data_IF_605011589799
#
_entry.id   IF_605011589799
#
_cell.length_a   1.000
_cell.length_b   1.000
_cell.length_c   1.000
_cell.angle_alpha   90.00
_cell.angle_beta   90.00
_cell.angle_gamma   90.00
#
_symmetry.space_group_name_H-M   'P 1'
#
loop_
_entity.id
_entity.type
_entity.pdbx_description
1 polymer ?
#
# COMPACT_ATOMS: atom_id res chain seq x y z
N UNK A 1 114.52 96.09 -19.16
CA UNK A 1 114.99 95.95 -17.64
C UNK A 1 114.41 97.72 -16.93
N UNK A 2 113.29 97.49 -16.05
CA UNK A 2 112.90 98.24 -15.26
C UNK A 2 111.37 98.24 -15.10
N UNK A 3 111.02 97.22 -13.95
CA UNK A 3 109.46 96.67 -13.92
C UNK A 3 109.08 97.51 -12.89
N UNK A 4 108.05 98.29 -12.97
CA UNK A 4 107.01 99.92 -12.67
C UNK A 4 106.74 98.74 -11.30
N UNK A 5 107.10 99.30 -10.17
CA UNK A 5 106.87 99.29 -8.73
C UNK A 5 105.71 99.16 -8.29
N UNK A 6 104.74 99.79 -9.03
CA UNK A 6 103.25 100.07 -8.88
C UNK A 6 102.37 99.01 -8.66
N UNK A 7 102.67 97.87 -9.94
CA UNK A 7 101.64 96.56 -9.75
C UNK A 7 102.64 95.67 -8.21
N UNK A 8 103.28 95.88 -8.27
CA UNK A 8 103.50 95.11 -7.04
C UNK A 8 102.83 95.54 -5.85
N UNK A 9 103.21 96.94 -5.77
CA UNK A 9 102.59 97.49 -4.38
C UNK A 9 101.00 96.95 -4.71
N UNK A 10 100.39 96.99 -5.35
CA UNK A 10 98.93 96.94 -5.52
C UNK A 10 98.78 95.47 -5.37
N UNK A 11 99.32 94.22 -5.46
CA UNK A 11 99.38 92.77 -5.55
C UNK A 11 99.95 92.29 -3.95
N UNK A 12 100.78 93.08 -3.68
CA UNK A 12 101.51 92.99 -2.01
C UNK A 12 100.10 93.62 -0.94
N UNK A 13 99.67 94.80 -1.82
CA UNK A 13 98.36 95.13 -0.96
C UNK A 13 97.22 93.97 -0.58
N UNK A 14 96.76 93.53 -1.86
CA UNK A 14 95.80 92.78 -2.41
C UNK A 14 95.75 91.35 -1.53
N UNK A 15 97.00 90.92 -1.51
CA UNK A 15 97.47 89.36 -0.64
C UNK A 15 97.64 90.28 1.22
N UNK A 16 98.06 91.04 1.46
CA UNK A 16 98.02 91.49 2.95
C UNK A 16 96.67 91.87 3.23
N UNK A 17 95.53 92.17 2.66
CA UNK A 17 94.50 92.48 3.29
C UNK A 17 93.27 91.29 3.09
N UNK A 18 93.47 90.50 2.42
CA UNK A 18 92.87 89.20 2.50
C UNK A 18 92.93 87.54 3.11
N UNK A 19 94.14 87.64 3.88
CA UNK A 19 94.36 87.04 4.78
C UNK A 19 95.15 87.62 6.60
N UNK A 20 93.97 87.93 6.74
CA UNK A 20 93.73 87.62 8.41
C UNK A 20 92.55 88.44 9.15
N UNK A 21 91.84 87.49 9.41
CA UNK A 21 90.73 87.92 10.40
C UNK A 21 91.04 86.92 11.79
N UNK A 22 91.80 87.66 13.00
CA UNK A 22 91.94 87.01 13.83
C UNK A 22 90.95 86.71 15.08
N UNK A 23 90.90 85.57 15.54
CA UNK A 23 89.98 85.69 16.64
C UNK A 23 90.15 86.95 17.77
N UNK A 24 88.82 87.23 18.35
CA UNK A 24 88.58 87.38 19.57
C UNK A 24 89.32 89.19 20.28
N UNK A 25 87.96 89.97 20.47
CA UNK A 25 87.70 90.44 21.54
C UNK A 25 86.28 91.43 21.28
N UNK A 26 85.49 90.68 22.20
CA UNK A 26 84.46 91.42 22.82
C UNK A 26 84.82 92.66 23.22
N UNK A 27 83.56 93.86 23.17
CA UNK A 27 83.32 94.74 24.18
C UNK A 27 83.97 96.42 24.11
N UNK A 28 83.51 96.61 23.14
CA UNK A 28 83.02 98.16 23.45
C UNK A 28 82.62 98.87 21.70
N UNK A 29 81.32 98.60 21.07
CA UNK A 29 80.78 98.96 20.04
C UNK A 29 79.96 100.31 19.99
N UNK A 30 79.65 101.12 19.50
CA UNK A 30 79.17 102.15 19.51
C UNK A 30 77.42 102.16 19.45
N UNK A 31 76.61 102.56 20.50
CA UNK A 31 75.34 101.72 20.53
C UNK A 31 74.61 101.65 19.37
N UNK A 32 74.46 102.67 18.45
CA UNK A 32 73.91 102.39 17.06
C UNK A 32 74.39 101.72 16.26
N UNK A 33 75.30 100.90 15.54
CA UNK A 33 75.67 100.42 14.87
C UNK A 33 75.77 98.92 15.59
N UNK A 34 75.29 98.30 16.71
CA UNK A 34 74.48 97.08 17.67
C UNK A 34 73.33 97.01 17.12
N UNK A 35 72.52 98.15 17.16
CA UNK A 35 71.25 98.03 16.84
C UNK A 35 70.89 98.35 15.15
N UNK A 36 71.55 98.32 14.49
CA UNK A 36 71.15 98.39 13.10
C UNK A 36 71.76 96.76 12.82
N UNK A 37 72.59 96.58 13.04
CA UNK A 37 73.02 94.75 12.73
C UNK A 37 72.10 93.60 13.29
N UNK A 38 71.64 94.66 14.71
CA UNK A 38 70.29 93.97 15.56
C UNK A 38 68.66 93.75 14.50
N UNK A 39 68.64 95.13 13.78
CA UNK A 39 67.87 95.33 12.83
C UNK A 39 67.69 94.41 12.00
N UNK A 40 68.96 94.15 10.92
CA UNK A 40 69.18 93.76 10.17
C UNK A 40 68.77 92.07 10.68
N UNK A 41 69.55 91.59 11.51
CA UNK A 41 69.30 89.93 11.87
C UNK A 41 67.99 90.30 12.43
N UNK A 42 67.67 90.75 12.33
CA UNK A 42 65.89 90.60 12.52
C UNK A 42 65.02 90.44 11.62
N UNK A 43 65.33 91.56 10.95
CA UNK A 43 64.43 90.90 9.23
C UNK A 43 64.98 89.98 8.37
N UNK A 44 66.15 89.42 8.29
CA UNK A 44 66.47 88.36 8.17
C UNK A 44 66.06 86.88 8.89
N UNK A 45 66.06 87.23 10.30
CA UNK A 45 65.12 86.27 10.69
C UNK A 45 63.62 85.82 10.47
N UNK A 46 63.32 87.47 10.68
CA UNK A 46 61.97 87.50 10.13
C UNK A 46 61.43 86.84 8.71
N UNK A 47 62.55 87.35 7.78
CA UNK A 47 62.27 86.29 6.18
C UNK A 47 62.61 84.97 6.23
N UNK A 48 63.49 84.34 7.40
CA UNK A 48 63.35 83.25 7.35
C UNK A 48 62.41 82.25 8.08
N UNK A 49 61.98 83.43 8.93
CA UNK A 49 61.03 82.79 10.07
C UNK A 49 59.79 82.71 8.99
N UNK A 50 59.33 83.75 7.67
CA UNK A 50 58.38 83.53 7.20
C UNK A 50 58.69 83.05 6.31
N UNK A 51 59.88 82.52 5.65
CA UNK A 51 59.77 81.30 4.86
C UNK A 51 59.82 80.09 5.19
N UNK A 52 60.26 79.65 6.39
CA UNK A 52 60.38 78.69 7.42
C UNK A 52 58.59 77.94 7.74
N UNK A 53 57.65 79.17 7.74
CA UNK A 53 56.44 79.25 7.69
C UNK A 53 55.38 79.18 6.71
N UNK A 54 56.01 79.38 5.75
CA UNK A 54 55.34 78.93 4.19
C UNK A 54 55.80 77.65 3.71
N UNK A 55 57.21 77.23 4.04
CA UNK A 55 57.33 75.45 3.78
C UNK A 55 56.66 75.16 4.49
N UNK A 56 56.38 74.96 5.83
CA UNK A 56 55.53 74.22 7.04
C UNK A 56 54.07 73.84 6.90
N UNK A 57 53.92 75.35 6.30
CA UNK A 57 52.64 75.23 5.76
C UNK A 57 51.94 74.98 4.68
N UNK A 58 52.76 74.77 3.52
CA UNK A 58 52.82 73.96 2.01
C UNK A 58 52.78 72.40 2.49
N UNK A 59 54.06 72.06 3.56
CA UNK A 59 53.90 70.57 3.76
C UNK A 59 52.64 69.96 4.41
N UNK A 60 51.72 71.01 5.29
CA UNK A 60 50.92 70.56 6.36
C UNK A 60 49.45 70.74 5.13
N UNK A 61 49.54 70.99 3.97
CA UNK A 61 48.30 71.56 2.67
C UNK A 61 48.62 70.41 2.22
N UNK A 62 49.76 69.98 2.04
CA UNK A 62 50.01 69.00 0.95
C UNK A 62 49.58 67.50 1.40
N UNK A 63 50.23 67.29 2.94
CA UNK A 63 49.86 66.13 3.87
C UNK A 63 48.09 66.24 4.08
N UNK A 64 47.72 67.15 4.42
CA UNK A 64 45.87 67.62 4.61
C UNK A 64 45.27 66.95 2.46
N UNK A 65 45.65 67.23 1.59
CA UNK A 65 45.52 67.02 0.28
C UNK A 65 45.51 65.03 0.12
N UNK A 66 46.77 64.75 0.57
CA UNK A 66 47.12 63.30 0.81
C UNK A 66 46.29 62.92 1.37
N UNK A 67 45.77 63.56 2.51
CA UNK A 67 44.88 62.37 3.53
C UNK A 67 43.58 62.54 2.80
N UNK A 68 43.17 63.38 2.60
CA UNK A 68 42.13 63.72 1.67
C UNK A 68 41.24 62.39 0.63
N UNK A 69 42.38 62.56 -0.61
CA UNK A 69 42.83 61.68 -0.99
C UNK A 69 42.74 60.09 -1.15
N UNK A 70 43.64 60.15 -0.05
CA UNK A 70 43.30 58.42 0.46
C UNK A 70 42.32 57.96 1.38
N UNK A 71 41.50 58.95 1.93
CA UNK A 71 40.21 58.82 2.60
C UNK A 71 39.03 58.80 1.48
N UNK A 72 38.98 59.54 0.03
CA UNK A 72 38.13 59.64 -0.97
C UNK A 72 38.32 58.05 -1.55
N UNK A 73 39.99 57.36 -1.53
CA UNK A 73 40.06 55.81 -2.26
C UNK A 73 39.76 54.99 -1.11
N UNK A 74 39.29 55.57 -0.19
CA UNK A 74 38.72 54.23 1.10
C UNK A 74 37.34 54.24 1.23
N UNK A 75 37.34 55.66 1.27
CA UNK A 75 35.39 54.86 0.64
C UNK A 75 34.99 54.93 -0.69
N UNK A 76 35.62 55.19 -1.65
CA UNK A 76 35.50 54.56 -2.72
C UNK A 76 35.59 52.98 -2.78
N UNK A 77 36.79 52.27 -2.16
CA UNK A 77 36.91 51.39 -2.30
C UNK A 77 35.90 50.27 -0.98
N UNK A 78 35.39 51.14 -0.04
CA UNK A 78 33.83 50.61 0.72
C UNK A 78 32.84 50.12 -0.01
N UNK A 79 32.65 51.27 -0.98
CA UNK A 79 31.68 51.31 -1.46
C UNK A 79 31.55 50.27 -3.10
N UNK A 80 32.75 49.86 -3.11
CA UNK A 80 32.85 48.84 -3.80
C UNK A 80 32.51 47.89 -3.54
N UNK A 81 33.58 47.12 -2.05
CA UNK A 81 33.27 46.29 -1.63
C UNK A 81 32.21 45.94 -1.06
N UNK A 82 31.18 46.81 0.01
CA UNK A 82 29.75 46.72 0.58
C UNK A 82 28.91 46.69 -0.79
N UNK A 83 28.99 47.00 -2.64
CA UNK A 83 28.32 46.45 -3.97
C UNK A 83 29.05 44.96 -4.30
N UNK A 84 30.40 44.26 -4.09
CA UNK A 84 30.89 42.99 -3.77
C UNK A 84 29.89 42.32 -3.10
N UNK A 85 30.09 42.37 -1.66
CA UNK A 85 29.00 41.56 -1.13
C UNK A 85 27.92 41.45 -1.12
N UNK A 86 27.16 42.44 -1.83
CA UNK A 86 25.66 42.50 -2.74
C UNK A 86 25.43 40.94 -3.56
N UNK A 87 25.80 39.97 -3.40
CA UNK A 87 25.52 38.38 -3.55
C UNK A 87 24.41 38.51 -3.42
N UNK A 88 23.61 38.96 -4.83
CA UNK A 88 22.45 38.58 -4.46
C UNK A 88 21.88 36.56 -5.27
N UNK A 89 22.99 35.98 -5.07
CA UNK A 89 22.60 34.45 -5.32
C UNK A 89 22.65 33.91 -4.17
N UNK A 90 23.32 34.48 -2.90
CA UNK A 90 22.99 33.43 -1.87
C UNK A 90 21.31 33.61 -0.82
N UNK A 91 20.68 35.12 -1.09
CA UNK A 91 19.60 34.91 -0.17
C UNK A 91 18.36 34.15 -1.85
N UNK A 92 18.81 34.21 -2.83
CA UNK A 92 18.20 33.21 -3.62
C UNK A 92 18.34 32.02 -3.59
N UNK A 93 19.42 31.30 -3.76
CA UNK A 93 19.76 30.35 -3.37
C UNK A 93 19.10 29.70 -1.76
N UNK A 94 19.60 30.73 -0.94
CA UNK A 94 18.04 29.76 0.18
C UNK A 94 16.62 30.06 0.89
N UNK A 95 15.97 30.73 -0.38
CA UNK A 95 14.89 31.44 -1.03
C UNK A 95 14.20 29.92 -1.53
N UNK A 96 14.98 29.66 -2.67
CA UNK A 96 14.83 28.28 -3.40
C UNK A 96 15.19 26.86 -2.65
N UNK A 97 16.03 26.86 -1.65
CA UNK A 97 15.89 25.74 -0.85
C UNK A 97 14.70 25.38 0.17
N UNK A 98 14.38 26.75 0.47
CA UNK A 98 13.29 26.71 1.27
C UNK A 98 12.29 26.62 0.90
N UNK A 99 11.78 27.03 -0.65
CA UNK A 99 10.51 26.70 -1.38
C UNK A 99 10.90 24.97 -1.64
N UNK A 100 11.85 24.46 -2.01
CA UNK A 100 12.13 23.02 -1.70
C UNK A 100 11.64 22.35 -1.13
N UNK A 101 11.70 22.49 0.20
CA UNK A 101 11.83 22.08 1.22
C UNK A 101 10.16 21.86 1.82
N UNK A 102 9.73 22.96 1.61
CA UNK A 102 8.14 23.35 1.43
C UNK A 102 7.45 22.35 0.64
N UNK A 103 7.69 22.16 -0.75
CA UNK A 103 7.48 21.34 -1.45
C UNK A 103 7.67 19.46 -1.16
N UNK A 104 9.06 19.81 -0.73
CA UNK A 104 9.12 18.35 -0.45
C UNK A 104 8.22 17.67 1.11
N UNK A 105 7.78 18.64 1.91
CA UNK A 105 6.84 18.82 3.08
C UNK A 105 5.65 18.17 2.08
N UNK A 106 4.98 19.18 1.41
CA UNK A 106 3.77 19.16 1.16
C UNK A 106 3.71 17.49 0.18
N UNK A 107 4.88 16.91 -0.69
CA UNK A 107 4.95 16.15 -1.23
C UNK A 107 4.61 14.87 -0.10
N UNK A 108 5.09 14.86 0.97
CA UNK A 108 5.16 13.73 2.01
C UNK A 108 4.04 13.38 2.63
N UNK A 109 3.36 14.71 2.53
CA UNK A 109 2.04 14.55 3.09
C UNK A 109 1.07 13.92 2.33
N UNK A 110 1.15 14.31 1.10
CA UNK A 110 0.19 13.62 -0.24
C UNK A 110 0.42 12.24 -0.38
N UNK A 111 1.77 12.28 -0.28
CA UNK A 111 2.21 10.44 -0.40
C UNK A 111 1.31 9.66 0.70
N UNK A 112 1.42 10.22 1.82
CA UNK A 112 0.69 9.43 3.40
C UNK A 112 -0.36 9.65 2.89
N UNK A 113 -1.11 10.57 3.12
CA UNK A 113 -2.71 10.21 2.09
C UNK A 113 -2.78 9.33 1.26
N UNK A 114 -2.57 9.34 0.24
CA UNK A 114 -2.49 8.46 -0.94
C UNK A 114 -2.34 6.82 -0.59
N UNK A 115 -1.61 6.55 0.08
CA UNK A 115 -1.08 5.43 1.35
C UNK A 115 -2.15 5.05 1.84
N UNK A 116 -2.61 6.01 2.88
CA UNK A 116 -3.93 5.80 3.69
C UNK A 116 -5.33 5.58 2.66
N UNK A 117 -5.43 6.31 1.93
CA UNK A 117 -5.83 5.85 0.88
C UNK A 117 -6.45 4.17 0.31
N UNK A 118 -5.21 4.22 -0.15
CA UNK A 118 -5.07 2.97 -0.54
C UNK A 118 -4.96 1.59 0.10
N UNK A 119 -4.69 2.12 1.24
CA UNK A 119 -4.67 0.96 2.64
C UNK A 119 -5.75 0.71 2.97
N UNK A 120 -6.88 1.88 3.31
CA UNK A 120 -8.38 1.80 3.16
C UNK A 120 -9.18 0.95 1.90
N UNK A 121 -8.76 1.84 0.83
CA UNK A 121 -9.09 0.71 -0.08
C UNK A 121 -9.22 -0.73 -0.34
N UNK A 122 -7.94 -1.22 -0.20
CA UNK A 122 -7.47 -2.75 0.07
C UNK A 122 -8.34 -3.26 0.87
N UNK A 123 -8.43 -2.74 2.39
CA UNK A 123 -8.93 -3.32 3.13
C UNK A 123 -10.43 -3.86 3.42
N UNK A 124 -11.25 -2.49 2.41
CA UNK A 124 -12.78 -2.43 1.72
C UNK A 124 -12.31 -4.08 1.04
N UNK A 125 -11.86 -4.06 0.34
CA UNK A 125 -11.59 -4.93 -0.83
C UNK A 125 -11.78 -6.54 0.07
N UNK A 126 -10.86 -6.05 0.41
CA UNK A 126 -10.51 -7.51 1.42
C UNK A 126 -12.11 -7.92 2.15
N UNK A 127 -12.23 -6.95 3.01
CA UNK A 127 -13.89 -7.32 3.66
C UNK A 127 -14.56 -7.84 2.35
N UNK A 128 -15.32 -7.33 1.48
CA UNK A 128 -16.01 -7.92 0.22
C UNK A 128 -15.70 -9.17 -0.26
N UNK A 129 -14.44 -9.49 -0.32
CA UNK A 129 -13.78 -10.83 -0.78
C UNK A 129 -14.05 -11.34 0.08
N UNK A 130 -14.31 -11.76 1.43
CA UNK A 130 -14.15 -12.55 2.58
C UNK A 130 -15.87 -12.46 3.18
N UNK A 131 -16.44 -11.53 2.81
CA UNK A 131 -17.90 -11.39 3.02
C UNK A 131 -18.74 -12.20 1.44
N UNK A 132 -17.86 -12.62 0.45
CA UNK A 132 -18.61 -12.84 -0.74
C UNK A 132 -18.08 -14.54 -0.68
N UNK A 133 -17.07 -14.94 0.29
CA UNK A 133 -16.64 -16.20 0.08
C UNK A 133 -17.74 -17.10 1.22
N UNK A 134 -17.79 -15.89 2.65
CA UNK A 134 -18.98 -16.38 3.39
C UNK A 134 -19.98 -16.95 2.64
N UNK A 135 -20.43 -16.22 1.67
CA UNK A 135 -21.50 -16.56 1.26
C UNK A 135 -21.84 -17.36 0.44
N UNK A 136 -20.79 -17.57 -0.28
CA UNK A 136 -20.17 -18.60 -1.24
C UNK A 136 -20.44 -20.06 -0.20
N UNK A 137 -19.98 -19.91 1.16
CA UNK A 137 -19.80 -21.60 1.45
C UNK A 137 -21.11 -21.30 2.21
N UNK A 138 -21.79 -20.78 2.54
CA UNK A 138 -23.27 -20.39 3.15
C UNK A 138 -24.33 -21.34 1.88
N UNK A 139 -24.61 -20.90 0.81
CA UNK A 139 -24.65 -21.21 -0.34
C UNK A 139 -24.33 -22.54 -0.66
N UNK A 140 -23.60 -22.97 -0.76
CA UNK A 140 -22.78 -24.11 -0.52
C UNK A 140 -23.51 -25.04 0.20
N UNK A 141 -23.26 -24.76 1.63
CA UNK A 141 -24.16 -25.64 2.48
C UNK A 141 -25.52 -25.83 2.59
N UNK A 142 -25.89 -24.55 2.09
CA UNK A 142 -27.60 -25.02 1.98
C UNK A 142 -27.72 -26.06 0.45
N UNK A 143 -27.23 -25.71 -0.43
CA UNK A 143 -27.02 -26.86 -1.28
C UNK A 143 -27.13 -27.95 -1.15
N UNK A 144 -26.18 -28.23 -0.26
CA UNK A 144 -25.64 -29.78 0.51
C UNK A 144 -27.12 -30.81 0.71
N UNK A 145 -27.21 -29.22 1.82
CA UNK A 145 -28.50 -29.85 2.92
C UNK A 145 -29.86 -30.11 1.95
N UNK A 146 -30.01 -29.53 0.78
CA UNK A 146 -31.13 -29.71 -0.17
C UNK A 146 -31.19 -30.68 -1.07
N UNK A 147 -29.63 -31.18 -1.41
CA UNK A 147 -29.30 -32.18 -2.05
C UNK A 147 -29.44 -33.85 -1.41
N UNK A 148 -29.18 -33.24 -0.03
CA UNK A 148 -29.65 -34.64 0.84
C UNK A 148 -30.73 -35.14 1.64
N UNK A 149 -31.94 -33.90 1.41
CA UNK A 149 -33.15 -33.95 1.76
C UNK A 149 -33.57 -34.45 0.15
N UNK A 150 -33.56 -34.24 -0.96
CA UNK A 150 -34.14 -34.71 -2.21
C UNK A 150 -33.52 -36.07 -2.28
N UNK A 151 -32.07 -36.27 -1.76
CA UNK A 151 -31.82 -38.07 -1.96
C UNK A 151 -32.84 -38.55 -0.81
N UNK A 152 -32.58 -38.37 0.11
CA UNK A 152 -33.84 -39.06 0.87
C UNK A 152 -35.22 -38.76 0.89
N UNK A 153 -35.74 -38.40 -0.24
CA UNK A 153 -37.06 -38.22 -0.41
C UNK A 153 -37.20 -39.34 -1.66
N UNK A 154 -36.60 -39.35 -2.33
CA UNK A 154 -36.03 -40.49 -3.81
C UNK A 154 -36.03 -41.85 -2.72
N UNK A 155 -35.54 -42.03 -2.20
CA UNK A 155 -34.64 -43.10 -1.67
C UNK A 155 -36.06 -43.60 -0.87
N UNK A 156 -37.08 -43.17 -0.15
CA UNK A 156 -38.64 -42.94 0.62
C UNK A 156 -39.09 -43.06 -0.56
N UNK A 157 -39.36 -42.88 -1.80
CA UNK A 157 -40.33 -42.79 -2.57
C UNK A 157 -39.98 -44.50 -3.36
N UNK A 158 -38.80 -44.73 -3.36
CA UNK A 158 -38.38 -46.16 -4.39
C UNK A 158 -38.39 -47.29 -3.27
N UNK A 159 -38.80 -46.92 -1.94
CA UNK A 159 -39.11 -48.12 -0.82
C UNK A 159 -40.68 -48.51 -0.74
N UNK A 160 -41.18 -47.46 -0.94
CA UNK A 160 -42.78 -47.30 -1.20
C UNK A 160 -43.18 -48.22 -2.32
N UNK A 161 -42.53 -47.14 -3.68
CA UNK A 161 -42.72 -48.20 -4.91
C UNK A 161 -42.12 -49.46 -5.02
N UNK A 162 -40.98 -50.21 -4.28
CA UNK A 162 -40.99 -51.39 -4.63
C UNK A 162 -42.09 -52.38 -3.61
N UNK A 163 -42.51 -51.60 -1.97
CA UNK A 163 -43.36 -52.22 -1.38
C UNK A 163 -45.02 -52.21 -2.31
N UNK A 164 -45.07 -51.22 -2.88
CA UNK A 164 -46.46 -51.21 -3.52
C UNK A 164 -46.72 -52.68 -4.91
N UNK A 165 -45.22 -52.37 -5.15
CA UNK A 165 -45.09 -53.54 -6.49
C UNK A 165 -45.51 -55.39 -5.86
N UNK A 166 -44.89 -55.35 -5.02
CA UNK A 166 -44.57 -56.40 -3.81
C UNK A 166 -46.11 -56.74 -3.21
N UNK A 167 -46.99 -55.78 -3.00
CA UNK A 167 -48.15 -56.16 -2.90
C UNK A 167 -49.05 -56.41 -4.39
N UNK A 168 -48.77 -55.51 -5.04
CA UNK A 168 -49.25 -55.58 -5.94
C UNK A 168 -49.40 -57.00 -6.82
N UNK A 169 -48.24 -57.79 -6.48
CA UNK A 169 -47.80 -59.26 -7.12
C UNK A 169 -48.06 -59.94 -6.13
N UNK A 170 -48.35 -59.80 -4.68
CA UNK A 170 -48.92 -61.24 -4.43
C UNK A 170 -50.60 -60.76 -4.39
N UNK A 171 -51.03 -59.97 -4.65
CA UNK A 171 -52.36 -59.73 -4.84
C UNK A 171 -53.02 -60.13 -6.60
N UNK A 172 -51.89 -59.98 -7.21
CA UNK A 172 -52.00 -60.98 -8.86
C UNK A 172 -52.00 -62.18 -8.39
N UNK A 173 -50.73 -62.62 -7.82
CA UNK A 173 -50.67 -64.15 -7.48
C UNK A 173 -52.07 -64.89 -6.90
N UNK A 174 -52.45 -63.63 -5.88
CA UNK A 174 -53.38 -64.50 -4.42
C UNK A 174 -55.29 -64.66 -5.77
N UNK A 175 -55.54 -63.40 -6.42
CA UNK A 175 -56.34 -63.47 -7.45
C UNK A 175 -56.07 -64.40 -8.49
N UNK A 176 -54.95 -64.85 -8.79
CA UNK A 176 -54.78 -65.86 -9.82
C UNK A 176 -55.25 -67.20 -9.60
N UNK A 177 -54.47 -67.47 -8.13
CA UNK A 177 -54.89 -68.99 -7.22
C UNK A 177 -56.46 -68.95 -7.31
N UNK A 178 -57.19 -68.05 -6.33
CA UNK A 178 -58.48 -68.27 -6.85
C UNK A 178 -59.48 -68.58 -7.92
N UNK A 179 -58.60 -67.47 -8.61
CA UNK A 179 -59.20 -68.19 -10.40
C UNK A 179 -59.24 -69.81 -10.22
N UNK A 180 -58.23 -70.16 -10.04
CA UNK A 180 -57.87 -71.57 -10.75
C UNK A 180 -58.45 -72.72 -9.68
N UNK A 181 -59.03 -72.10 -8.69
CA UNK A 181 -59.85 -72.86 -7.33
C UNK A 181 -61.13 -72.75 -7.49
N UNK A 182 -61.82 -71.89 -7.82
CA UNK A 182 -62.81 -72.11 -8.32
C UNK A 182 -63.33 -72.71 -10.11
N UNK A 183 -62.51 -72.58 -10.69
CA UNK A 183 -62.53 -72.91 -12.04
C UNK A 183 -62.17 -74.70 -11.83
N UNK A 184 -61.51 -75.25 -10.54
CA UNK A 184 -61.13 -76.47 -10.20
C UNK A 184 -62.68 -77.49 -9.86
N UNK A 185 -63.17 -76.47 -8.50
CA UNK A 185 -64.32 -76.69 -7.95
C UNK A 185 -65.42 -76.51 -8.93
N UNK A 186 -65.71 -75.91 -9.98
CA UNK A 186 -66.60 -76.17 -10.61
C UNK A 186 -66.63 -77.21 -11.82
N UNK A 187 -65.21 -77.81 -12.04
CA UNK A 187 -64.74 -78.45 -12.99
C UNK A 187 -65.46 -79.89 -12.09
N UNK A 188 -65.00 -80.32 -11.08
CA UNK A 188 -64.99 -81.12 -9.94
C UNK A 188 -66.97 -81.22 -9.93
N UNK A 189 -67.53 -80.07 -9.53
CA UNK A 189 -69.20 -80.30 -9.52
C UNK A 189 -69.62 -80.73 -10.93
N UNK A 190 -69.24 -80.19 -12.01
CA UNK A 190 -69.56 -80.60 -13.36
C UNK A 190 -69.63 -82.00 -13.61
N UNK A 191 -68.53 -82.72 -13.08
CA UNK A 191 -68.47 -84.38 -12.49
C UNK A 191 -69.46 -84.86 -11.95
N UNK A 192 -69.31 -84.52 -11.22
CA UNK A 192 -70.72 -84.86 -9.73
C UNK A 192 -71.97 -85.12 -10.69
N UNK A 193 -72.46 -83.95 -10.89
CA UNK A 193 -74.02 -83.79 -11.94
C UNK A 193 -73.73 -84.66 -12.73
N UNK A 194 -72.49 -84.76 -13.96
CA UNK A 194 -72.65 -85.32 -14.68
C UNK A 194 -73.00 -87.04 -13.97
N UNK A 195 -72.37 -87.57 -13.10
CA UNK A 195 -72.46 -88.54 -12.81
C UNK A 195 -73.83 -89.10 -12.38
N UNK A 196 -73.91 -87.97 -11.62
CA UNK A 196 -75.49 -88.35 -11.14
C UNK A 196 -77.10 -88.15 -11.97
N UNK A 197 -76.73 -87.59 -13.68
CA UNK A 197 -77.52 -87.31 -14.48
C UNK A 197 -77.98 -85.68 -14.46
N UNK A 198 -77.61 -85.32 -13.38
CA UNK A 198 -78.00 -84.13 -13.08
C UNK A 198 -77.65 -83.08 -14.05
N UNK A 199 -78.85 -81.98 -14.22
CA UNK A 199 -77.89 -81.03 -14.78
C UNK A 199 -77.41 -79.74 -14.13
N UNK A 200 -76.31 -79.13 -13.90
CA UNK A 200 -75.85 -78.26 -13.55
C UNK A 200 -77.00 -77.04 -12.57
N UNK A 201 -77.39 -76.78 -11.43
CA UNK A 201 -78.37 -75.71 -11.13
C UNK A 201 -77.98 -74.70 -10.16
N UNK A 202 -76.31 -74.92 -9.64
CA UNK A 202 -76.04 -73.66 -9.12
C UNK A 202 -75.50 -72.77 -9.95
N UNK A 203 -75.64 -71.70 -9.59
CA UNK A 203 -74.76 -70.71 -10.60
C UNK A 203 -73.06 -70.70 -10.23
N UNK A 204 -72.18 -70.41 -11.60
CA UNK A 204 -71.35 -70.34 -11.38
C UNK A 204 -70.00 -69.58 -10.51
N UNK A 205 -70.74 -68.90 -10.32
CA UNK A 205 -70.02 -68.01 -9.01
C UNK A 205 -69.92 -68.44 -7.44
N UNK A 206 -70.98 -69.39 -7.90
CA UNK A 206 -71.23 -69.72 -6.05
C UNK A 206 -70.27 -71.27 -5.90
N UNK A 207 -69.54 -71.15 -5.37
CA UNK A 207 -68.02 -71.84 -5.33
C UNK A 207 -68.36 -72.69 -4.00
N UNK A 208 -68.91 -71.84 -3.15
CA UNK A 208 -69.09 -72.82 -1.19
C UNK A 208 -70.23 -73.73 -2.40
N UNK A 209 -71.14 -73.51 -2.34
CA UNK A 209 -72.16 -74.53 -3.10
C UNK A 209 -71.89 -75.75 -3.77
N UNK A 210 -71.06 -75.46 -4.69
CA UNK A 210 -70.24 -76.53 -5.87
C UNK A 210 -69.12 -76.90 -4.87
N UNK A 211 -68.58 -76.71 -4.48
CA UNK A 211 -68.09 -77.76 -3.07
C UNK A 211 -69.07 -78.30 -2.25
N UNK A 212 -69.88 -77.93 -1.45
CA UNK A 212 -70.48 -78.46 -0.29
C UNK A 212 -71.14 -80.36 -1.17
N UNK A 213 -71.69 -79.61 -2.95
CA UNK A 213 -72.72 -80.65 -3.17
C UNK A 213 -71.36 -81.83 -3.77
N UNK A 214 -70.15 -81.13 -3.94
CA UNK A 214 -68.84 -82.23 -4.58
C UNK A 214 -68.79 -83.23 -3.28
N UNK A 215 -68.21 -82.38 -2.06
CA UNK A 215 -68.31 -83.23 -0.58
C UNK A 215 -69.29 -83.66 0.06
N UNK A 216 -71.08 -83.49 -0.13
CA UNK A 216 -71.96 -84.67 -0.22
C UNK A 216 -71.80 -85.97 -0.83
N UNK A 217 -71.41 -85.63 -1.95
CA UNK A 217 -71.29 -87.03 -3.21
C UNK A 217 -70.18 -87.63 -2.93
N UNK A 218 -68.85 -87.30 -2.12
CA UNK A 218 -68.10 -87.96 -1.66
C UNK A 218 -68.35 -89.00 -0.80
N UNK A 219 -69.24 -87.71 0.62
CA UNK A 219 -69.50 -88.54 1.38
C UNK A 219 -70.55 -89.82 1.75
N UNK A 220 -71.00 -89.65 0.48
CA UNK A 220 -72.85 -91.02 -0.13
C UNK A 220 -71.41 -91.66 -0.64
N UNK A 221 -70.96 -91.49 -1.39
CA UNK A 221 -69.89 -92.78 -1.89
C UNK A 221 -69.21 -93.71 -1.04
N UNK A 222 -68.33 -93.04 -0.10
CA UNK A 222 -67.81 -93.23 1.11
C UNK A 222 -68.39 -94.39 1.90
N UNK A 223 -69.85 -93.91 2.41
CA UNK A 223 -71.11 -94.14 2.94
C UNK A 223 -71.41 -95.55 2.18
N UNK A 224 -71.46 -95.49 1.11
CA UNK A 224 -72.04 -96.79 0.18
C UNK A 224 -70.98 -98.03 0.36
N UNK A 225 -69.52 -97.46 -0.41
CA UNK A 225 -68.24 -97.95 -0.02
C UNK A 225 -68.22 -99.39 1.68
N UNK A 226 -68.71 -98.42 2.27
CA UNK A 226 -68.62 -98.92 3.76
C UNK A 226 -69.52 -99.59 3.97
N UNK A 227 -70.67 -99.84 3.20
CA UNK A 227 -71.76 -100.95 3.85
C UNK A 227 -71.66 -102.06 3.05
N UNK A 228 -70.51 -102.26 1.63
CA UNK A 228 -70.43 -103.11 1.16
C UNK A 228 -69.26 -104.29 1.92
N UNK A 229 -69.75 -105.40 2.66
CA UNK A 229 -69.09 -106.28 3.39
C UNK A 229 -67.53 -106.48 2.68
N UNK A 230 -66.44 -106.51 3.65
CA UNK A 230 -64.86 -106.89 3.26
C UNK A 230 -64.92 -107.98 2.98
N UNK A 231 -64.97 -108.51 1.34
CA UNK A 231 -64.89 -110.07 1.63
C UNK A 231 -63.28 -110.50 3.02
N UNK A 232 -64.18 -111.44 3.19
CA UNK A 232 -63.45 -112.19 4.30
C UNK A 232 -62.40 -112.84 3.59
N UNK A 233 -60.85 -113.15 3.44
CA UNK A 233 -60.19 -113.44 3.39
C UNK A 233 -59.95 -115.06 3.59
N UNK A 234 -60.75 -115.90 2.56
CA UNK A 234 -60.27 -117.38 2.17
C UNK A 234 -59.37 -117.71 2.70
N UNK A 235 -59.39 -118.33 3.63
CA UNK A 235 -58.17 -119.48 4.51
C UNK A 235 -57.59 -120.41 3.32
N UNK A 236 -56.30 -120.24 3.69
CA UNK A 236 -55.82 -121.68 2.91
C UNK A 236 -56.17 -122.63 2.78
N UNK A 237 -56.56 -123.51 2.06
CA UNK A 237 -56.78 -124.96 2.72
C UNK A 237 -56.20 -125.75 2.55
N UNK A 238 -55.29 -126.24 3.95
CA UNK A 238 -54.16 -127.66 4.17
C UNK A 238 -55.29 -128.42 3.48
N UNK A 239 -54.47 -129.54 2.75
CA UNK A 239 -54.76 -131.06 2.52
C UNK A 239 -53.44 -131.31 1.31
N UNK A 240 -52.45 -131.80 2.35
CA UNK A 240 -52.29 -133.37 2.30
C UNK A 240 -52.43 -134.48 0.98
#
# INVERSE_FOLDING_TARGET
MSVPWEEYFRQALQEKLSLKTPEQNRDHFPPVLRLLEKKEELVDADRDLRAQKATTMAALKQRRERQQQKEQELKGSLVRFDKFLQFQEVPELVARFDSLADTQAALRLTERELLAELEAARARLQRLRDAEQDELLRQGQRRAQLQERLEAARERTLQWESKWIQIQNTAAEKTLLLGRARMSALNLFQAVCQHRKQTPALDVEDTEGQLEQVKLFILDLAAMLSSFPQAEPTAPASQL
#
